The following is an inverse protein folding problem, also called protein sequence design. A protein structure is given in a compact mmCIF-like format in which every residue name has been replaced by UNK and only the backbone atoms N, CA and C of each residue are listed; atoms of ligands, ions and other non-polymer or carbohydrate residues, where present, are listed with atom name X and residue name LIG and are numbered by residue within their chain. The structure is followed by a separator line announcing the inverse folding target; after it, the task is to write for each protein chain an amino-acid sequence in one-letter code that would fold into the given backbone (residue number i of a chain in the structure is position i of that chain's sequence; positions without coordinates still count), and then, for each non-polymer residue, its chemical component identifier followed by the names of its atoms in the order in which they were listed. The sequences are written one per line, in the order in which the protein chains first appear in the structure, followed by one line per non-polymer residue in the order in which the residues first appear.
data_IF_677721965511
#
_entry.id   IF_677721965511
#
_cell.length_a   1.000
_cell.length_b   1.000
_cell.length_c   1.000
_cell.angle_alpha   90.00
_cell.angle_beta   90.00
_cell.angle_gamma   90.00
#
_symmetry.space_group_name_H-M   'P 1'
#
loop_
_entity.id
_entity.type
_entity.pdbx_description
1 polymer ?
#
# COMPACT_ATOMS: atom_id res chain seq x y z
N UNK A 1 19.31 16.10 -11.94
CA UNK A 1 17.62 16.20 -11.13
C UNK A 1 18.26 15.69 -9.74
N UNK A 2 17.37 16.46 -9.12
CA UNK A 2 16.91 15.91 -7.78
C UNK A 2 16.02 14.42 -7.31
N UNK A 3 16.48 13.44 -7.15
CA UNK A 3 15.44 12.36 -7.33
C UNK A 3 14.51 12.48 -6.03
N UNK A 4 13.53 13.02 -6.25
CA UNK A 4 12.36 13.09 -5.92
C UNK A 4 12.09 11.91 -4.41
N UNK A 5 12.19 11.85 -3.01
CA UNK A 5 11.85 11.10 -2.36
C UNK A 5 10.75 10.97 -2.30
N UNK A 6 10.36 9.62 -2.41
CA UNK A 6 8.77 9.38 -1.47
C UNK A 6 8.31 8.44 -0.66
N UNK A 7 7.63 9.44 0.58
CA UNK A 7 8.04 8.33 1.86
C UNK A 7 6.38 7.80 2.06
N UNK A 8 6.14 6.82 2.35
CA UNK A 8 5.05 5.61 2.16
C UNK A 8 5.20 5.16 3.73
N UNK A 9 4.02 5.54 4.48
CA UNK A 9 3.36 4.84 5.38
C UNK A 9 2.30 3.77 5.36
N UNK A 10 2.69 2.74 6.57
CA UNK A 10 2.04 1.78 6.37
C UNK A 10 1.60 1.01 7.56
N UNK A 11 0.12 1.26 7.70
CA UNK A 11 -0.74 1.34 9.07
C UNK A 11 -0.92 -0.64 9.24
N UNK A 12 -0.54 -1.51 9.69
CA UNK A 12 -1.43 -2.88 10.04
C UNK A 12 -0.98 -3.90 11.33
N UNK A 13 -2.01 -4.13 11.54
CA UNK A 13 -1.70 -4.73 13.09
C UNK A 13 -0.68 -5.75 13.53
N UNK A 14 -0.32 -6.07 14.07
CA UNK A 14 1.10 -6.78 14.52
C UNK A 14 0.93 -7.96 14.45
N UNK A 15 -0.44 -8.93 14.31
CA UNK A 15 -0.71 -10.08 14.03
C UNK A 15 -0.63 -10.60 12.59
N UNK A 16 -0.74 -9.34 11.65
CA UNK A 16 -1.05 -9.39 10.00
C UNK A 16 -0.22 -9.03 9.67
N UNK A 17 1.04 -8.50 9.73
CA UNK A 17 2.13 -7.76 9.57
C UNK A 17 3.30 -8.62 8.37
N UNK A 18 2.84 -8.37 6.81
CA UNK A 18 3.37 -8.87 5.75
C UNK A 18 3.16 -7.86 4.74
N UNK A 19 2.26 -6.33 4.72
CA UNK A 19 2.40 -5.81 3.94
C UNK A 19 3.56 -5.31 3.66
N UNK A 20 4.68 -4.92 4.67
CA UNK A 20 6.03 -4.18 4.01
C UNK A 20 6.89 -5.02 3.33
N UNK A 21 6.64 -6.35 4.08
CA UNK A 21 7.24 -7.60 3.03
C UNK A 21 7.13 -7.70 1.81
N UNK A 22 5.85 -7.73 1.20
CA UNK A 22 4.97 -7.94 0.11
C UNK A 22 5.70 -6.81 -1.00
N UNK A 23 5.29 -5.64 -0.09
CA UNK A 23 5.68 -4.26 -1.12
C UNK A 23 7.39 -4.29 -1.27
N UNK A 24 7.92 -4.54 -0.35
CA UNK A 24 10.11 -4.78 -0.73
C UNK A 24 10.19 -5.65 -1.87
N UNK A 25 9.57 -6.66 -2.26
CA UNK A 25 9.72 -7.95 -2.62
C UNK A 25 8.89 -7.45 -4.35
N UNK A 26 8.15 -7.00 -4.21
CA UNK A 26 7.28 -6.16 -5.78
C UNK A 26 8.42 -5.43 -6.23
N UNK A 27 8.73 -4.23 -4.93
CA UNK A 27 9.39 -3.45 -5.58
C UNK A 27 11.09 -3.93 -5.93
N UNK A 28 11.82 -4.56 -5.22
CA UNK A 28 12.75 -5.73 -5.77
C UNK A 28 12.21 -6.10 -7.63
N UNK A 29 11.35 -7.13 -7.63
CA UNK A 29 11.12 -7.41 -8.86
C UNK A 29 10.66 -6.38 -9.79
N UNK A 30 10.83 -4.70 -9.75
CA UNK A 30 10.40 -3.54 -10.14
C UNK A 30 11.65 -2.69 -10.60
N UNK A 31 13.10 -3.74 -9.85
CA UNK A 31 13.99 -3.06 -10.12
C UNK A 31 14.80 -2.24 -9.48
N UNK A 32 13.61 -1.67 -8.16
CA UNK A 32 14.47 -0.74 -6.84
C UNK A 32 15.36 -1.54 -6.03
N UNK A 33 16.56 -0.89 -5.77
CA UNK A 33 17.26 -1.45 -4.61
C UNK A 33 17.38 -1.07 -3.36
N UNK A 34 17.63 -1.57 -2.58
CA UNK A 34 17.74 -1.90 -1.05
C UNK A 34 19.23 -1.19 -0.67
N UNK A 35 18.58 0.18 -0.41
CA UNK A 35 19.87 1.27 0.02
C UNK A 35 20.40 0.83 1.51
N UNK A 36 19.11 0.92 1.94
CA UNK A 36 19.13 0.63 3.76
C UNK A 36 18.06 -0.12 4.44
N UNK A 37 18.67 -0.82 5.07
CA UNK A 37 16.87 -1.28 6.21
C UNK A 37 17.27 -0.92 7.84
N UNK A 38 16.38 -0.41 8.68
CA UNK A 38 16.72 -0.26 9.97
C UNK A 38 16.90 -1.97 10.50
N UNK A 39 16.97 -2.16 11.50
CA UNK A 39 17.72 -3.52 11.96
C UNK A 39 16.21 -4.52 12.67
N UNK A 40 14.86 -3.67 12.66
CA UNK A 40 13.72 -3.75 13.41
C UNK A 40 13.22 -4.04 11.69
N UNK A 41 13.92 -4.55 10.78
CA UNK A 41 13.11 -4.13 8.84
C UNK A 41 11.70 -3.12 8.95
N UNK A 42 11.36 -2.05 9.94
CA UNK A 42 10.38 -1.19 9.96
C UNK A 42 10.31 0.20 9.20
N UNK A 43 11.25 0.25 8.80
CA UNK A 43 11.82 1.31 7.47
C UNK A 43 13.43 0.57 6.58
N UNK A 44 12.63 0.80 5.59
CA UNK A 44 13.35 0.56 4.44
C UNK A 44 13.71 1.97 3.09
N UNK A 45 14.90 1.79 2.66
CA UNK A 45 14.93 2.58 1.82
C UNK A 45 15.27 1.94 0.44
N UNK A 46 14.32 2.54 -0.53
CA UNK A 46 14.86 1.79 -1.86
C UNK A 46 15.32 2.79 -2.78
N UNK A 47 16.02 2.49 -4.11
CA UNK A 47 16.12 3.31 -4.74
C UNK A 47 16.11 3.05 -6.22
N UNK A 48 14.90 3.52 -7.07
CA UNK A 48 14.82 3.14 -8.29
C UNK A 48 15.41 4.18 -9.20
N UNK A 49 15.45 3.99 -10.35
CA UNK A 49 16.05 4.84 -11.78
C UNK A 49 15.33 6.28 -11.18
N UNK A 50 14.07 6.55 -11.00
CA UNK A 50 13.91 8.20 -11.49
C UNK A 50 13.80 8.72 -9.70
N UNK A 51 13.33 7.54 -8.88
CA UNK A 51 13.20 8.16 -7.62
C UNK A 51 13.85 7.11 -6.23
N UNK A 52 13.51 8.02 -5.03
CA UNK A 52 13.63 7.35 -3.73
C UNK A 52 12.70 6.80 -2.99
N UNK A 53 12.51 5.79 -3.10
CA UNK A 53 11.42 5.17 -1.78
C UNK A 53 11.38 5.01 -0.11
N UNK A 54 11.09 5.74 0.81
CA UNK A 54 10.93 5.02 2.14
C UNK A 54 9.83 4.20 2.15
N UNK A 55 9.70 3.23 2.53
CA UNK A 55 8.67 2.30 3.70
C UNK A 55 8.77 2.11 5.32
N UNK A 56 7.74 3.14 5.31
CA UNK A 56 7.65 2.71 7.11
C UNK A 56 6.76 1.99 7.21
N UNK A 57 6.93 1.09 8.48
CA UNK A 57 5.47 0.77 9.23
C UNK A 57 5.33 1.53 10.20
N UNK A 58 4.24 2.19 10.55
CA UNK A 58 3.92 3.20 11.70
C UNK A 58 2.76 2.78 12.44
N UNK A 59 3.32 3.35 13.37
CA UNK A 59 1.80 3.31 14.79
C UNK A 59 1.29 4.30 14.47
N UNK A 60 0.17 4.61 14.29
CA UNK A 60 -0.83 5.87 14.32
C UNK A 60 -1.09 6.58 15.64
N UNK A 61 -1.01 5.69 16.57
CA UNK A 61 -1.04 6.25 17.89
C UNK A 61 0.62 7.53 18.33
N UNK A 62 1.57 7.21 17.74
CA UNK A 62 2.81 7.83 17.12
C UNK A 62 3.03 8.81 16.05
N UNK A 63 2.05 9.42 15.49
CA UNK A 63 2.06 10.25 14.58
C UNK A 63 2.81 11.76 15.23
N UNK A 64 1.90 12.49 16.15
CA UNK A 64 3.06 13.13 16.74
C UNK A 64 4.20 12.91 16.57
N UNK A 65 5.31 11.65 16.66
CA UNK A 65 6.73 11.53 16.87
C UNK A 65 7.18 12.02 15.50
N UNK A 66 6.38 11.61 14.39
CA UNK A 66 6.60 11.55 13.09
C UNK A 66 6.57 12.98 12.69
N UNK A 67 5.72 13.92 13.38
CA UNK A 67 5.56 15.09 12.93
C UNK A 67 6.50 15.92 13.81
N UNK A 68 6.86 15.81 14.86
CA UNK A 68 7.71 16.61 15.70
C UNK A 68 9.72 16.26 14.85
N UNK A 69 9.52 15.54 13.94
CA UNK A 69 10.63 15.00 13.48
C UNK A 69 10.78 15.57 12.25
N UNK A 70 9.59 16.20 11.59
CA UNK A 70 9.31 16.53 9.91
C UNK A 70 8.93 15.62 9.06
N UNK A 71 8.60 14.56 9.53
CA UNK A 71 8.26 13.23 8.71
C UNK A 71 6.87 13.36 8.16
N UNK A 72 6.61 13.57 6.86
CA UNK A 72 5.46 13.84 6.03
C UNK A 72 5.29 12.97 5.43
N UNK A 73 4.58 11.78 5.04
CA UNK A 73 3.93 11.17 3.89
C UNK A 73 3.35 11.01 3.13
N UNK A 74 3.86 10.82 2.05
CA UNK A 74 2.89 10.92 0.35
C UNK A 74 2.04 10.13 0.21
N UNK A 75 2.25 8.95 0.58
CA UNK A 75 0.90 7.96 0.53
C UNK A 75 0.94 7.16 2.09
N UNK A 76 -0.11 7.07 2.22
CA UNK A 76 -0.69 6.57 3.35
C UNK A 76 -0.96 4.95 2.93
N UNK A 77 -0.65 3.93 3.65
CA UNK A 77 -1.20 2.24 3.33
C UNK A 77 -1.93 2.01 4.19
N UNK A 78 -3.14 1.29 4.52
CA UNK A 78 -4.48 1.25 5.42
C UNK A 78 -4.58 -0.32 5.28
N UNK A 79 -4.25 -1.27 5.69
CA UNK A 79 -4.64 -3.13 5.70
C UNK A 79 -5.54 -3.32 6.63
N UNK A 80 -4.79 -4.26 7.67
CA UNK A 80 -6.06 -4.84 8.75
C UNK A 80 -5.15 -3.92 10.11
N UNK A 81 -6.05 -3.26 10.56
CA UNK A 81 -6.21 -2.87 11.73
C UNK A 81 -7.26 -3.14 13.03
N UNK A 82 -6.93 -3.72 14.05
CA UNK A 82 -7.95 -4.29 14.85
C UNK A 82 -8.69 -3.28 15.77
N UNK A 83 -9.76 -2.95 15.63
CA UNK A 83 -10.84 -2.36 16.41
C UNK A 83 -10.73 -1.49 17.60
N UNK A 84 -9.82 -2.07 18.71
CA UNK A 84 -9.53 -1.91 19.62
C UNK A 84 -7.96 -0.48 19.31
N UNK A 85 -7.43 -1.11 18.39
CA UNK A 85 -6.69 -0.51 18.02
C UNK A 85 -6.95 1.41 17.03
N UNK A 86 -8.06 1.05 16.64
CA UNK A 86 -8.69 2.58 16.16
C UNK A 86 -9.50 3.28 17.46
N UNK A 87 -8.00 4.20 17.49
CA UNK A 87 -9.39 5.42 18.46
C UNK A 87 -9.47 6.59 17.41
N UNK A 88 -10.59 7.16 18.09
CA UNK A 88 -11.01 8.14 16.86
C UNK A 88 -10.34 9.23 16.21
N UNK A 89 -8.78 9.06 17.25
CA UNK A 89 -8.11 10.62 16.58
C UNK A 89 -7.01 9.54 15.68
N UNK A 90 -7.20 8.71 15.11
CA UNK A 90 -5.87 7.66 14.66
C UNK A 90 -5.43 8.33 12.94
N UNK A 91 -6.26 9.32 12.74
CA UNK A 91 -5.59 10.26 11.93
C UNK A 91 -5.68 11.58 12.10
N UNK A 92 -4.39 12.02 12.63
CA UNK A 92 -3.80 13.37 12.57
C UNK A 92 -4.21 13.95 11.52
N UNK A 93 -4.24 15.38 11.61
CA UNK A 93 -4.08 16.64 10.12
C UNK A 93 -3.47 15.95 9.48
N UNK A 94 -1.75 15.59 9.91
CA UNK A 94 -0.80 15.27 8.73
C UNK A 94 -1.06 13.95 8.13
N UNK A 95 -1.92 12.89 8.72
CA UNK A 95 -2.08 11.60 7.90
C UNK A 95 -3.03 12.02 7.06
N UNK A 96 -3.92 12.72 7.46
CA UNK A 96 -4.81 13.32 6.21
C UNK A 96 -4.35 14.27 5.17
N UNK A 97 -3.45 14.91 5.28
CA UNK A 97 -2.50 15.42 3.85
C UNK A 97 -1.58 14.48 2.84
N UNK A 98 -1.69 12.96 2.86
CA UNK A 98 -0.78 12.52 2.18
C UNK A 98 -1.63 12.53 0.26
N UNK A 99 -0.64 12.19 -0.22
CA UNK A 99 -1.34 12.68 -1.97
C UNK A 99 -2.29 11.96 -2.28
N UNK A 100 -2.07 9.92 -1.99
CA UNK A 100 -2.48 8.79 -2.17
C UNK A 100 -2.91 7.72 -0.70
N UNK A 101 -4.24 7.68 -0.43
CA UNK A 101 -4.40 6.56 0.30
C UNK A 101 -4.37 5.68 -0.73
N UNK A 102 -3.90 4.32 0.18
CA UNK A 102 -4.40 2.47 -0.28
C UNK A 102 -5.29 1.81 1.04
N UNK A 103 -6.43 1.44 0.42
CA UNK A 103 -7.09 1.32 1.57
C UNK A 103 -7.56 -0.28 1.27
N UNK A 104 -7.85 -1.03 2.37
CA UNK A 104 -8.40 -2.47 2.52
C UNK A 104 -10.36 -1.96 2.74
N UNK A 105 -11.00 -2.24 1.96
CA UNK A 105 -12.14 -1.61 1.84
C UNK A 105 -13.33 -3.14 2.60
N UNK A 106 -12.27 -4.32 2.67
CA UNK A 106 -12.93 -5.00 3.37
C UNK A 106 -12.59 -5.45 4.77
N UNK A 107 -11.63 -4.56 5.54
CA UNK A 107 -11.64 -4.29 6.60
C UNK A 107 -12.63 -3.85 7.39
N UNK A 108 -13.41 -4.39 8.25
CA UNK A 108 -14.91 -3.80 8.99
C UNK A 108 -14.83 -2.94 9.45
N UNK A 109 -13.21 -2.30 9.90
CA UNK A 109 -13.22 -0.88 10.91
C UNK A 109 -12.75 0.29 9.69
N UNK A 110 -12.36 0.02 8.48
CA UNK A 110 -12.07 0.90 7.10
C UNK A 110 -12.86 2.53 7.40
N UNK A 111 -14.28 2.18 7.49
CA UNK A 111 -15.22 3.43 7.40
C UNK A 111 -15.01 4.34 9.04
N UNK A 112 -14.03 3.89 9.85
CA UNK A 112 -13.75 4.77 11.18
C UNK A 112 -12.66 5.37 10.51
N UNK A 113 -12.28 5.00 9.77
CA UNK A 113 -11.27 6.33 9.34
C UNK A 113 -12.24 7.85 8.71
N UNK A 114 -11.62 8.92 8.87
CA UNK A 114 -12.31 9.86 8.41
C UNK A 114 -11.78 10.15 6.62
N UNK A 115 -12.48 9.28 6.23
CA UNK A 115 -13.06 9.56 4.86
C UNK A 115 -13.10 11.15 3.99
N UNK A 116 -14.05 11.58 4.39
CA UNK A 116 -14.10 12.79 4.26
C UNK A 116 -13.23 14.34 4.48
N UNK A 117 -12.14 13.72 5.45
CA UNK A 117 -10.94 14.94 5.84
C UNK A 117 -9.82 14.21 5.16
N UNK A 118 -9.51 13.44 3.88
CA UNK A 118 -8.83 12.91 3.42
C UNK A 118 -8.41 13.85 1.77
N UNK A 119 -7.92 14.41 2.21
CA UNK A 119 -6.60 15.74 0.99
C UNK A 119 -6.66 14.99 -0.24
N UNK A 120 -6.07 13.49 -0.13
CA UNK A 120 -5.75 13.17 -1.60
C UNK A 120 -6.87 12.25 -2.13
N UNK A 121 -6.11 12.01 -3.01
CA UNK A 121 -6.42 10.60 -3.91
C UNK A 121 -7.03 9.42 -3.33
N UNK A 122 -8.14 8.30 -3.11
CA UNK A 122 -8.17 7.15 -2.15
C UNK A 122 -8.40 6.00 -3.36
N UNK A 123 -7.62 4.98 -3.41
CA UNK A 123 -7.71 3.78 -3.75
C UNK A 123 -7.94 3.32 -3.10
N UNK A 124 -9.23 2.16 -3.15
CA UNK A 124 -9.34 0.69 -2.26
C UNK A 124 -9.17 -0.26 -2.82
N UNK A 125 -8.87 -1.24 -2.35
CA UNK A 125 -8.84 -2.64 -2.96
C UNK A 125 -9.51 -3.76 -1.77
N UNK A 126 -10.08 -5.04 -2.78
CA UNK A 126 -10.98 -5.60 -1.64
C UNK A 126 -11.22 -6.37 -2.35
N UNK A 127 -12.71 -7.60 -2.03
CA UNK A 127 -13.34 -8.77 -2.98
C UNK A 127 -14.45 -7.55 -3.02
N UNK A 128 -14.89 -6.49 -2.52
CA UNK A 128 -16.05 -5.58 -2.91
C UNK A 128 -15.85 -5.26 -4.58
N UNK A 129 -17.40 -5.34 -4.81
CA UNK A 129 -17.11 -4.85 -6.57
C UNK A 129 -17.41 -2.90 -6.59
N UNK A 130 -17.00 -2.58 -5.67
CA UNK A 130 -16.98 -0.97 -5.40
C UNK A 130 -15.48 -0.70 -5.12
N UNK A 131 -14.87 -1.45 -4.99
CA UNK A 131 -13.55 -1.23 -4.58
C UNK A 131 -12.69 -0.93 -5.89
N UNK A 132 -11.72 0.17 -6.01
CA UNK A 132 -10.88 0.46 -7.21
C UNK A 132 -9.85 -1.12 -7.41
N UNK A 133 -9.32 -1.51 -6.99
CA UNK A 133 -8.90 -2.82 -7.15
C UNK A 133 -9.67 -3.92 -6.58
N UNK A 134 -10.09 -4.88 -7.40
CA UNK A 134 -11.35 -6.16 -7.16
C UNK A 134 -10.39 -7.30 -7.36
N UNK A 135 -10.48 -8.30 -6.70
CA UNK A 135 -9.90 -9.96 -6.90
C UNK A 135 -11.38 -10.58 -7.49
N UNK A 136 -11.33 -10.72 -8.99
CA UNK A 136 -12.12 -11.80 -9.54
C UNK A 136 -12.30 -13.40 -9.18
N UNK A 137 -11.18 -13.75 -9.11
CA UNK A 137 -11.18 -15.07 -8.39
C UNK A 137 -9.30 -15.44 -7.91
N UNK A 138 -9.33 -16.23 -7.27
CA UNK A 138 -8.27 -16.91 -6.23
C UNK A 138 -8.46 -18.16 -6.66
N UNK A 139 -7.25 -18.77 -6.99
CA UNK A 139 -6.99 -20.21 -6.65
C UNK A 139 -5.59 -21.02 -5.97
N UNK A 140 -6.25 -21.61 -4.74
CA UNK A 140 -5.57 -22.18 -3.87
C UNK A 140 -4.41 -23.26 -3.95
N UNK A 141 -4.53 -23.78 -5.39
CA UNK A 141 -3.58 -24.91 -5.69
C UNK A 141 -2.04 -24.51 -5.59
N UNK A 142 -1.56 -24.92 -5.05
CA UNK A 142 0.08 -24.98 -4.63
C UNK A 142 0.95 -23.80 -5.05
N UNK A 143 0.59 -22.79 -6.20
CA UNK A 143 0.65 -21.25 -6.60
C UNK A 143 -0.93 -20.69 -6.36
N UNK A 144 -1.04 -19.43 -5.41
CA UNK A 144 -1.71 -18.48 -5.14
C UNK A 144 -1.85 -18.00 -6.69
N UNK A 145 -2.88 -17.66 -8.04
CA UNK A 145 -3.15 -17.36 -8.68
C UNK A 145 -3.88 -16.42 -8.17
N UNK A 146 -4.38 -14.84 -8.79
CA UNK A 146 -5.11 -14.15 -7.97
C UNK A 146 -5.41 -13.47 -9.41
N UNK A 147 -6.93 -13.27 -10.05
CA UNK A 147 -6.99 -12.12 -11.36
C UNK A 147 -7.47 -10.95 -10.23
N UNK A 148 -7.09 -10.04 -10.62
CA UNK A 148 -7.50 -8.67 -10.35
C UNK A 148 -7.67 -7.76 -11.65
N UNK A 149 -8.67 -7.07 -10.98
CA UNK A 149 -9.38 -6.46 -12.00
C UNK A 149 -9.60 -4.73 -11.20
N UNK A 150 -8.79 -3.66 -11.93
CA UNK A 150 -8.83 -2.24 -11.95
C UNK A 150 -9.97 -1.77 -12.29
N UNK A 151 -10.98 -1.39 -11.73
CA UNK A 151 -11.76 -1.31 -12.19
C UNK A 151 -12.25 0.26 -12.34
N UNK A 152 -11.31 1.15 -11.76
CA UNK A 152 -11.04 2.49 -11.98
C UNK A 152 -9.91 3.11 -12.72
N UNK A 153 -9.73 4.04 -13.07
CA UNK A 153 -8.79 5.07 -13.61
C UNK A 153 -7.88 5.49 -12.19
N UNK A 154 -6.64 5.06 -12.28
CA UNK A 154 -5.53 5.48 -11.62
C UNK A 154 -4.86 6.51 -12.29
N UNK A 155 -4.32 8.22 -11.60
CA UNK A 155 -3.51 8.67 -11.68
C UNK A 155 -1.96 8.17 -11.41
N UNK A 156 -1.29 8.26 -11.75
CA UNK A 156 0.17 7.97 -11.42
C UNK A 156 0.79 9.30 -10.73
N UNK A 157 1.88 8.72 -9.59
CA UNK A 157 2.79 9.96 -9.21
C UNK A 157 3.51 10.70 -10.44
N UNK A 158 3.93 10.37 -11.82
CA UNK A 158 4.44 10.77 -12.38
C UNK A 158 3.00 11.46 -13.66
N UNK A 159 1.72 11.55 -13.32
CA UNK A 159 0.54 11.51 -13.84
C UNK A 159 0.07 11.27 -15.15
N UNK A 160 0.59 9.98 -15.12
CA UNK A 160 0.40 9.26 -16.10
C UNK A 160 -1.01 8.54 -15.55
N UNK A 161 -1.76 8.20 -16.70
CA UNK A 161 -3.34 7.75 -16.84
C UNK A 161 -3.10 6.29 -17.06
N UNK A 162 -4.12 5.53 -15.93
CA UNK A 162 -3.76 4.12 -15.80
C UNK A 162 -5.37 3.53 -16.08
N UNK A 163 -5.90 3.33 -17.35
CA UNK A 163 -7.26 2.38 -17.84
C UNK A 163 -7.53 2.10 -16.80
N UNK A 164 -8.85 1.30 -16.75
CA UNK A 164 -9.48 0.12 -15.75
C UNK A 164 -8.87 -1.50 -17.20
N UNK A 165 -8.45 -2.30 -16.68
CA UNK A 165 -7.92 -3.42 -17.04
C UNK A 165 -7.94 -4.63 -15.87
N UNK A 166 -7.79 -6.04 -16.63
CA UNK A 166 -7.34 -7.23 -15.92
C UNK A 166 -6.44 -7.76 -15.74
N UNK A 167 -5.92 -7.99 -15.17
CA UNK A 167 -4.72 -9.28 -15.24
C UNK A 167 -4.32 -9.60 -13.72
N UNK A 168 -3.37 -10.92 -13.90
CA UNK A 168 -3.42 -11.84 -13.03
C UNK A 168 -1.49 -11.80 -12.26
N UNK A 169 -1.40 -11.99 -10.65
CA UNK A 169 -1.11 -11.65 -9.76
C UNK A 169 -0.88 -13.12 -9.51
N UNK A 170 0.91 -13.62 -9.72
CA UNK A 170 1.12 -14.74 -8.92
C UNK A 170 1.56 -14.48 -7.17
N UNK A 171 1.45 -15.83 -6.39
CA UNK A 171 1.79 -15.11 -4.84
C UNK A 171 2.06 -16.79 -4.73
N UNK A 172 3.24 -16.70 -4.45
CA UNK A 172 4.14 -17.80 -3.56
C UNK A 172 3.45 -17.77 -2.14
N UNK A 173 2.86 -17.81 -1.53
CA UNK A 173 1.96 -17.77 -0.24
C UNK A 173 1.05 -18.72 -0.14
N UNK A 174 1.54 -19.85 0.81
CA UNK A 174 0.71 -20.78 1.64
C UNK A 174 -0.62 -20.29 2.44
N UNK A 175 -0.47 -18.59 3.19
CA UNK A 175 -1.50 -18.09 3.91
C UNK A 175 -2.38 -16.84 2.68
N UNK A 176 -3.74 -17.19 2.70
CA UNK A 176 -4.60 -16.38 1.82
C UNK A 176 -4.77 -15.24 2.50
N UNK A 177 -4.57 -14.50 3.73
CA UNK A 177 -4.44 -13.45 4.51
C UNK A 177 -3.71 -12.58 3.44
N UNK A 178 -2.34 -13.19 2.75
CA UNK A 178 -1.54 -12.03 2.47
C UNK A 178 -2.10 -11.50 1.07
N UNK A 179 -3.12 -12.36 0.77
CA UNK A 179 -3.83 -11.42 -0.68
C UNK A 179 -4.24 -10.22 -0.61
N UNK A 180 -4.45 -9.39 0.67
CA UNK A 180 -4.42 -8.05 1.07
C UNK A 180 -3.45 -7.68 1.12
N UNK A 181 -2.03 -7.67 1.74
CA UNK A 181 -1.03 -7.47 1.65
C UNK A 181 -0.29 -7.19 0.10
N UNK A 182 -0.62 -8.25 -0.77
CA UNK A 182 -0.60 -7.70 -2.03
C UNK A 182 -0.99 -7.52 -3.24
N UNK A 183 -2.81 -6.91 -2.64
CA UNK A 183 -3.34 -6.04 -3.62
C UNK A 183 -2.92 -4.33 -2.81
N UNK A 184 -2.35 -4.79 -1.39
CA UNK A 184 -2.06 -3.27 -1.07
C UNK A 184 -0.51 -2.88 -2.12
N UNK A 185 0.37 -3.84 -2.14
CA UNK A 185 1.36 -3.47 -2.72
C UNK A 185 1.11 -3.20 -4.57
N UNK A 186 0.29 -3.99 -4.88
CA UNK A 186 -0.24 -3.97 -6.41
C UNK A 186 -1.15 -2.41 -6.80
N UNK A 187 -1.22 -2.02 -5.61
CA UNK A 187 -2.13 -0.62 -5.80
C UNK A 187 -0.57 0.23 -6.04
N UNK A 188 -0.35 -0.04 -4.78
CA UNK A 188 1.66 0.51 -4.97
C UNK A 188 2.04 0.93 -6.02
N UNK A 189 2.38 0.14 -6.78
CA UNK A 189 2.86 -0.15 -8.23
C UNK A 189 2.26 0.59 -9.29
N UNK A 190 0.93 0.37 -8.88
CA UNK A 190 -0.11 1.38 -10.18
C UNK A 190 0.37 2.37 -9.39
N UNK A 191 -0.14 2.69 -8.42
CA UNK A 191 0.45 4.49 -8.48
C UNK A 191 1.91 4.75 -8.61
N UNK A 192 3.14 3.98 -8.48
CA UNK A 192 4.37 3.98 -9.25
C UNK A 192 4.33 4.63 -10.59
N UNK A 193 3.20 3.95 -11.45
CA UNK A 193 3.39 3.77 -12.32
C UNK A 193 3.78 2.85 -13.26
N UNK A 194 3.82 1.52 -13.01
CA UNK A 194 3.55 0.08 -12.90
C UNK A 194 2.77 -0.52 -13.94
N UNK A 195 2.58 -0.43 -14.73
CA UNK A 195 1.17 -0.91 -15.52
C UNK A 195 0.73 -2.59 -15.61
N UNK A 196 2.79 -3.07 -15.70
CA UNK A 196 2.39 -4.84 -15.18
C UNK A 196 3.41 -5.58 -13.68
N UNK A 197 2.08 -5.26 -13.37
CA UNK A 197 2.58 -6.04 -11.87
C UNK A 197 2.72 -7.37 -12.49
N UNK A 198 2.94 -8.52 -13.58
CA UNK A 198 3.60 -9.49 -13.55
C UNK A 198 4.92 -9.82 -11.96
N UNK A 199 3.97 -10.35 -10.95
CA UNK A 199 4.80 -10.09 -9.97
C UNK A 199 4.93 -11.92 -9.45
N UNK A 200 6.19 -11.90 -9.59
CA UNK A 200 6.35 -13.45 -8.83
C UNK A 200 6.93 -12.82 -7.34
N UNK A 201 6.06 -13.26 -6.57
CA UNK A 201 6.01 -12.89 -4.83
C UNK A 201 6.25 -14.71 -4.49
#
# INVERSE_FOLDING_TARGET
MDSKLVLIGIIESQENKNTLEFIKELLIELNYQIIYSNSKKSVIFLKGEDNGLVLMDINPKETQVYESVGIEFHILIHNFIKSKDYERDLLSEKLTNCQYYILNSDDENWTSLPLGLLNGVVITYGFNSKSTLTISSYDINQSLVANIYLQREILSLSGKRIEPFEFSVKIDSKNKDNIYSVLAATALALILGHKNPYIKL
#
